data_IF_414666193140
#
_entry.id   IF_414666193140
#
_cell.length_a   1.000
_cell.length_b   1.000
_cell.length_c   1.000
_cell.angle_alpha   90.00
_cell.angle_beta   90.00
_cell.angle_gamma   90.00
#
_symmetry.space_group_name_H-M   'P 1'
#
loop_
_entity.id
_entity.type
_entity.pdbx_description
1 polymer ?
#
# COMPACT_ATOMS: atom_id res chain seq x y z
N UNK A 1 -22.09 16.21 1.46
CA UNK A 1 -21.52 14.77 1.25
C UNK A 1 -20.16 14.29 1.75
N UNK A 2 -20.22 13.24 2.55
CA UNK A 2 -19.48 13.28 3.24
C UNK A 2 -18.67 11.77 2.27
N UNK A 3 -16.73 11.43 2.54
CA UNK A 3 -16.30 10.32 1.70
C UNK A 3 -17.26 9.18 1.70
N UNK A 4 -17.78 9.02 2.71
CA UNK A 4 -18.23 7.40 2.43
C UNK A 4 -19.66 7.28 1.40
N UNK A 5 -20.05 8.40 1.24
CA UNK A 5 -21.53 8.24 0.24
C UNK A 5 -20.97 8.69 -1.01
N UNK A 6 -19.99 9.15 -1.42
CA UNK A 6 -18.90 9.24 -2.61
C UNK A 6 -18.52 8.45 -2.83
N UNK A 7 -18.32 7.61 -1.80
CA UNK A 7 -17.42 6.42 -2.35
C UNK A 7 -18.65 4.79 -2.54
N UNK A 8 -19.28 4.91 -2.05
CA UNK A 8 -20.92 4.42 -2.28
C UNK A 8 -21.16 4.59 -3.62
N UNK A 9 -21.13 5.77 -3.98
CA UNK A 9 -21.83 6.29 -5.39
C UNK A 9 -20.51 5.67 -6.43
N UNK A 10 -19.62 6.13 -6.31
CA UNK A 10 -18.52 5.19 -7.29
C UNK A 10 -18.85 4.13 -7.52
N UNK A 11 -19.36 2.97 -5.98
CA UNK A 11 -18.91 1.46 -6.23
C UNK A 11 -20.39 1.29 -6.83
N UNK A 12 -21.81 1.89 -6.93
CA UNK A 12 -22.96 1.96 -7.07
C UNK A 12 -22.78 1.92 -9.27
N UNK A 13 -22.09 3.48 -9.06
CA UNK A 13 -21.86 3.28 -10.53
C UNK A 13 -21.13 1.96 -10.86
N UNK A 14 -20.11 1.45 -10.50
CA UNK A 14 -18.92 0.92 -11.39
C UNK A 14 -20.16 -0.52 -11.72
N UNK A 15 -21.12 -0.82 -10.81
CA UNK A 15 -22.05 -2.18 -10.55
C UNK A 15 -21.44 -3.75 -10.57
N UNK A 16 -20.05 -3.49 -11.04
CA UNK A 16 -18.93 -4.87 -10.35
C UNK A 16 -19.71 -5.90 -9.51
N UNK A 17 -20.16 -7.03 -9.39
CA UNK A 17 -19.96 -7.54 -8.41
C UNK A 17 -18.52 -8.73 -8.40
N UNK A 18 -17.79 -8.36 -8.97
CA UNK A 18 -16.36 -9.16 -8.94
C UNK A 18 -15.17 -8.07 -8.15
N UNK A 19 -15.25 -8.17 -6.98
CA UNK A 19 -14.29 -7.28 -6.26
C UNK A 19 -12.56 -7.67 -7.05
N UNK A 20 -12.32 -8.62 -8.04
CA UNK A 20 -11.38 -8.95 -8.09
C UNK A 20 -11.00 -8.03 -9.78
N UNK A 21 -12.52 -7.57 -10.42
CA UNK A 21 -12.23 -7.07 -11.49
C UNK A 21 -12.52 -5.08 -11.20
N UNK A 22 -13.09 -5.15 -9.93
CA UNK A 22 -13.89 -3.96 -9.58
C UNK A 22 -12.59 -2.88 -9.59
N UNK A 23 -12.42 -1.48 -9.94
CA UNK A 23 -11.58 -0.44 -10.01
C UNK A 23 -11.92 1.02 -9.41
N UNK A 24 -13.34 1.17 -8.71
CA UNK A 24 -13.88 2.30 -8.25
C UNK A 24 -13.01 2.64 -6.74
N UNK A 25 -12.07 1.39 -6.19
CA UNK A 25 -11.82 1.58 -4.70
C UNK A 25 -10.50 1.47 -5.14
N UNK A 26 -9.74 1.37 -6.60
CA UNK A 26 -8.27 1.77 -6.73
C UNK A 26 -8.31 3.21 -7.20
N UNK A 27 -9.23 3.81 -7.68
CA UNK A 27 -9.48 5.34 -8.22
C UNK A 27 -9.17 5.91 -6.52
N UNK A 28 -9.79 5.36 -5.65
CA UNK A 28 -10.09 6.10 -4.37
C UNK A 28 -9.08 5.52 -3.47
N UNK A 29 -8.39 4.73 -3.99
CA UNK A 29 -7.12 4.91 -2.47
C UNK A 29 -6.05 4.94 -3.10
N UNK A 30 -5.79 5.68 -4.71
CA UNK A 30 -5.00 6.05 -5.25
C UNK A 30 -5.17 8.08 -4.32
N UNK A 31 -6.41 8.44 -4.82
CA UNK A 31 -6.70 9.56 -4.04
C UNK A 31 -6.66 9.96 -2.76
N UNK A 32 -6.69 8.79 -1.61
CA UNK A 32 -6.64 8.70 -0.46
C UNK A 32 -5.00 8.16 0.13
N UNK A 33 -4.32 8.69 -1.09
CA UNK A 33 -2.62 8.32 -0.44
C UNK A 33 -2.43 9.14 0.08
N UNK A 34 -2.09 9.56 1.52
CA UNK A 34 -1.65 10.41 2.54
C UNK A 34 -3.10 10.90 3.15
N UNK A 35 -4.29 10.65 2.85
CA UNK A 35 -5.55 11.07 3.36
C UNK A 35 -5.43 10.11 4.68
N UNK A 36 -4.81 9.48 4.99
CA UNK A 36 -4.87 8.70 6.87
C UNK A 36 -6.52 7.58 6.86
N UNK A 37 -6.97 8.35 8.11
CA UNK A 37 -7.83 7.35 8.09
C UNK A 37 -9.04 6.95 6.90
N UNK A 38 -8.81 7.83 6.55
CA UNK A 38 -9.58 7.84 4.70
C UNK A 38 -9.42 6.52 4.39
N UNK A 39 -7.74 6.30 4.28
CA UNK A 39 -7.85 4.35 3.55
C UNK A 39 -8.16 3.64 4.26
N UNK A 40 -8.53 3.48 5.85
CA UNK A 40 -8.81 2.83 6.42
C UNK A 40 -10.94 2.22 6.07
N UNK A 41 -11.01 3.69 5.94
CA UNK A 41 -12.38 3.46 5.64
C UNK A 41 -12.63 2.88 4.52
N UNK A 42 -12.06 3.55 3.64
CA UNK A 42 -12.62 2.68 2.09
C UNK A 42 -12.02 1.35 2.27
N UNK A 43 -11.23 0.73 2.77
CA UNK A 43 -10.98 -0.65 3.04
C UNK A 43 -11.51 -1.44 3.02
N UNK A 44 -12.51 -0.92 4.61
CA UNK A 44 -13.36 -1.43 5.48
C UNK A 44 -14.63 -1.33 3.97
N UNK A 45 -15.13 -0.39 3.07
CA UNK A 45 -15.93 -0.32 2.50
C UNK A 45 -16.06 -1.36 1.36
N UNK A 46 -14.54 -1.25 0.77
CA UNK A 46 -14.23 -2.57 -0.72
C UNK A 46 -14.12 -3.88 -0.09
N UNK A 47 -14.40 -4.30 1.54
CA UNK A 47 -13.88 -5.77 1.86
C UNK A 47 -15.34 -6.26 2.55
N UNK A 48 -16.79 -4.84 2.94
CA UNK A 48 -17.87 -5.73 3.51
C UNK A 48 -17.89 -6.66 2.60
N UNK A 49 -18.40 -7.89 3.70
CA UNK A 49 -18.94 -9.37 3.53
C UNK A 49 -17.81 -10.09 2.42
N UNK A 50 -16.55 -9.59 2.32
CA UNK A 50 -15.72 -10.56 1.73
C UNK A 50 -15.11 -11.62 2.51
N UNK A 51 -14.29 -13.02 1.77
CA UNK A 51 -13.43 -13.92 2.41
C UNK A 51 -11.82 -13.27 3.21
N UNK A 52 -11.44 -13.48 3.89
CA UNK A 52 -9.81 -12.79 3.98
C UNK A 52 -8.96 -13.06 2.69
N UNK A 53 -9.40 -13.68 2.20
CA UNK A 53 -8.45 -14.15 0.68
C UNK A 53 -8.54 -13.28 -0.26
N UNK A 54 -9.75 -12.68 -0.64
CA UNK A 54 -10.23 -11.48 -1.26
C UNK A 54 -10.17 -10.64 -0.57
N UNK A 55 -10.31 -9.95 0.51
CA UNK A 55 -9.56 -9.35 1.54
C UNK A 55 -8.07 -8.79 1.19
N UNK A 56 -7.59 -9.67 1.16
CA UNK A 56 -5.83 -9.54 0.66
C UNK A 56 -5.78 -8.98 -0.83
N UNK A 57 -6.71 -9.76 -1.13
CA UNK A 57 -6.41 -9.45 -2.69
C UNK A 57 -6.93 -8.15 -3.17
N UNK A 58 -7.30 -7.31 -2.02
CA UNK A 58 -8.03 -5.73 -2.32
C UNK A 58 -6.71 -5.13 -1.77
N UNK A 59 -5.96 -5.57 -0.78
CA UNK A 59 -4.75 -4.65 -0.49
C UNK A 59 -3.54 -5.02 -1.68
N UNK A 60 -3.91 -6.13 -2.23
CA UNK A 60 -2.68 -6.25 -3.16
C UNK A 60 -2.69 -5.15 -4.24
N UNK A 61 -4.02 -5.04 -4.66
CA UNK A 61 -4.67 -4.24 -5.99
C UNK A 61 -3.94 -2.91 -5.46
N UNK A 62 -4.48 -2.36 -4.11
CA UNK A 62 -4.29 -1.06 -3.38
C UNK A 62 -2.82 -0.73 -3.64
N UNK A 63 -1.82 -2.14 -2.87
CA UNK A 63 -0.31 -1.54 -2.92
C UNK A 63 0.04 -1.53 -4.15
N UNK A 64 -0.20 -1.94 -5.19
CA UNK A 64 0.32 -2.11 -6.59
C UNK A 64 0.03 -0.26 -7.01
N UNK A 65 -1.38 -0.43 -7.18
CA UNK A 65 -1.58 1.14 -7.56
C UNK A 65 -0.99 2.39 -7.07
N UNK A 66 -0.99 2.45 -5.56
CA UNK A 66 -0.26 3.46 -4.31
C UNK A 66 1.31 3.43 -5.05
N UNK A 67 1.53 2.25 -5.62
CA UNK A 67 3.46 1.95 -6.05
C UNK A 67 3.64 2.50 -7.59
N UNK A 68 2.69 2.19 -8.43
CA UNK A 68 2.51 2.49 -9.99
C UNK A 68 2.58 4.22 -9.82
N UNK A 69 1.34 4.55 -9.02
CA UNK A 69 1.63 6.39 -9.13
C UNK A 69 2.27 7.19 -8.42
N UNK A 70 3.32 6.27 -7.28
CA UNK A 70 4.27 6.93 -6.50
C UNK A 70 4.89 7.77 -7.45
N UNK A 71 4.95 8.03 -8.82
CA UNK A 71 5.83 8.98 -9.35
C UNK A 71 4.88 10.22 -9.61
N UNK A 72 3.95 10.33 -9.38
CA UNK A 72 2.75 11.42 -9.33
C UNK A 72 2.75 12.23 -8.13
N UNK A 73 3.03 11.71 -7.00
CA UNK A 73 3.14 12.50 -5.45
C UNK A 73 4.18 12.62 -4.71
N UNK A 74 5.22 11.67 -5.23
CA UNK A 74 6.68 11.16 -4.59
C UNK A 74 6.51 10.14 -3.85
N UNK A 75 7.61 8.72 -3.85
CA UNK A 75 8.18 8.23 -2.91
C UNK A 75 7.41 8.25 -1.40
N UNK A 76 7.89 9.10 -0.45
CA UNK A 76 7.92 9.76 1.07
C UNK A 76 6.00 9.43 1.44
N UNK A 77 5.43 10.04 0.18
CA UNK A 77 3.96 9.94 0.61
C UNK A 77 2.82 8.59 0.40
N UNK A 78 3.83 7.89 -0.60
CA UNK A 78 3.12 6.28 -1.05
C UNK A 78 3.83 5.14 0.47
N UNK A 79 5.17 5.62 0.88
CA UNK A 79 5.68 4.85 1.93
C UNK A 79 4.76 5.26 3.04
N UNK A 80 4.10 5.99 3.03
CA UNK A 80 3.23 6.55 4.33
C UNK A 80 1.66 6.18 4.31
N UNK A 81 1.30 5.94 2.96
CA UNK A 81 -0.39 5.44 2.43
C UNK A 81 -1.00 5.29 3.12
N UNK A 82 -0.14 3.65 3.88
CA UNK A 82 -0.58 2.28 4.45
C UNK A 82 -0.44 2.11 5.31
N UNK A 83 0.11 3.09 5.91
CA UNK A 83 0.55 3.10 7.61
C UNK A 83 -0.73 2.44 8.34
N UNK A 84 -1.54 3.39 8.75
CA UNK A 84 -3.01 3.63 9.37
C UNK A 84 -3.89 2.31 9.04
N UNK A 85 -3.66 1.23 7.80
CA UNK A 85 -4.59 0.40 7.37
C UNK A 85 -3.81 -0.71 8.18
N UNK A 86 -2.79 -0.67 8.09
CA UNK A 86 -1.85 -1.84 8.86
C UNK A 86 -1.70 -1.90 10.26
N UNK A 87 -2.03 -0.53 10.83
CA UNK A 87 -2.30 -0.12 12.04
C UNK A 87 -3.72 -0.70 12.68
N UNK A 88 -4.20 -0.40 11.94
CA UNK A 88 -6.01 -0.79 11.84
C UNK A 88 -6.24 -2.56 12.29
N UNK A 89 -5.43 -3.53 11.20
CA UNK A 89 -5.47 -4.71 11.12
C UNK A 89 -4.43 -5.81 11.74
N UNK A 90 -5.14 -6.39 12.26
CA UNK A 90 -3.99 -7.57 12.80
C UNK A 90 -3.19 -8.26 12.28
N UNK A 91 -1.82 -8.54 12.23
CA UNK A 91 -1.07 -9.40 11.65
C UNK A 91 -1.34 -10.28 10.28
N UNK A 92 -2.42 -11.29 10.94
CA UNK A 92 -2.66 -12.25 9.68
C UNK A 92 -3.42 -11.81 8.81
N UNK A 93 -3.91 -10.60 9.54
CA UNK A 93 -5.24 -9.94 7.79
C UNK A 93 -4.19 -9.17 7.07
N UNK A 94 -2.74 -8.66 6.97
CA UNK A 94 -2.37 -8.05 6.82
C UNK A 94 -1.31 -9.18 5.30
N UNK A 95 -2.15 -8.51 3.69
CA UNK A 95 -1.17 -9.50 2.81
C UNK A 95 -0.02 -9.11 3.05
N UNK A 96 1.25 -9.87 2.50
CA UNK A 96 2.61 -9.38 2.61
C UNK A 96 3.35 -10.02 1.36
N UNK A 97 2.37 -10.00 0.16
CA UNK A 97 2.83 -10.06 -1.05
C UNK A 97 3.86 -8.97 -1.39
N UNK A 98 5.03 -9.50 -2.34
CA UNK A 98 5.89 -8.32 -2.63
C UNK A 98 6.54 -8.92 -4.36
N UNK A 99 6.11 -9.30 -5.17
CA UNK A 99 6.86 -9.99 -6.56
C UNK A 99 7.79 -9.20 -6.48
N UNK A 100 8.09 -7.90 -7.06
CA UNK A 100 8.96 -7.46 -7.39
C UNK A 100 10.39 -7.56 -6.41
N UNK A 101 9.92 -7.26 -5.35
CA UNK A 101 10.52 -7.41 -4.43
C UNK A 101 11.50 -8.78 -4.78
N UNK A 102 10.69 -10.31 -4.57
CA UNK A 102 10.84 -11.52 -5.00
C UNK A 102 11.35 -11.78 -6.28
N UNK A 103 11.43 -11.43 -7.23
CA UNK A 103 11.99 -11.33 -8.44
C UNK A 103 13.21 -10.89 -8.85
N UNK A 104 13.86 -9.92 -7.91
CA UNK A 104 15.35 -9.05 -7.77
C UNK A 104 15.95 -9.96 -6.47
N UNK A 105 15.90 -10.64 -5.73
CA UNK A 105 16.44 -11.59 -5.11
C UNK A 105 17.36 -12.60 -5.77
N UNK A 106 17.65 -12.51 -7.36
CA UNK A 106 18.33 -13.41 -7.93
C UNK A 106 20.03 -12.38 -8.47
N UNK A 107 19.91 -11.38 -8.11
CA UNK A 107 20.70 -10.01 -8.47
C UNK A 107 22.15 -11.03 -7.35
N UNK A 108 22.85 -10.11 -7.59
CA UNK A 108 24.91 -10.39 -7.08
C UNK A 108 24.26 -9.78 -6.11
N UNK A 109 25.05 -10.07 -4.85
CA UNK A 109 25.37 -9.91 -3.55
C UNK A 109 25.72 -8.46 -3.23
N UNK A 110 26.83 -7.93 -4.16
CA UNK A 110 27.34 -6.53 -4.15
C UNK A 110 26.21 -5.83 -4.82
N UNK A 111 25.17 -6.05 -5.70
CA UNK A 111 24.16 -4.90 -6.17
C UNK A 111 23.02 -4.94 -5.55
N UNK A 112 22.79 -5.62 -4.09
CA UNK A 112 21.90 -6.25 -3.13
C UNK A 112 22.16 -5.28 -1.88
N UNK A 113 23.57 -5.21 -1.60
CA UNK A 113 24.32 -4.24 -0.33
C UNK A 113 24.02 -2.91 -1.03
N UNK A 114 25.11 -2.68 -2.13
CA UNK A 114 24.62 -0.90 -2.51
C UNK A 114 23.10 -0.72 -2.67
N UNK A 115 22.36 -1.30 -3.29
CA UNK A 115 20.77 -0.97 -3.11
C UNK A 115 20.54 -0.86 -1.58
N UNK A 116 20.72 -1.44 -0.77
CA UNK A 116 20.33 -1.37 0.74
C UNK A 116 20.54 0.04 0.96
N UNK A 117 22.13 -0.09 1.00
CA UNK A 117 22.54 1.11 1.74
C UNK A 117 22.09 2.52 1.03
N UNK A 118 21.94 2.41 -0.35
CA UNK A 118 21.35 3.59 -0.97
C UNK A 118 19.51 4.13 -0.32
N UNK A 119 18.59 3.22 -0.15
CA UNK A 119 17.50 2.63 0.47
C UNK A 119 17.08 3.43 1.84
N UNK A 120 18.40 3.02 2.50
CA UNK A 120 18.92 3.58 3.93
C UNK A 120 19.59 4.81 4.69
N UNK A 121 20.30 5.20 3.00
CA UNK A 121 20.59 6.68 3.17
C UNK A 121 19.28 7.56 2.86
N UNK A 122 18.52 7.42 1.65
CA UNK A 122 17.28 7.96 1.84
C UNK A 122 16.11 8.11 2.79
N UNK A 123 15.77 6.83 3.33
CA UNK A 123 15.09 7.05 4.51
C UNK A 123 15.54 7.83 5.94
N UNK A 124 16.96 7.83 6.01
CA UNK A 124 17.39 8.40 7.20
C UNK A 124 17.48 10.03 6.99
N UNK A 125 18.00 10.62 5.71
CA UNK A 125 17.48 11.61 4.63
C UNK A 125 16.21 11.98 5.20
N UNK A 126 15.09 11.77 4.97
CA UNK A 126 13.70 12.20 4.92
C UNK A 126 13.31 12.16 6.19
N UNK A 127 13.26 11.37 7.27
CA UNK A 127 12.71 11.28 8.59
C UNK A 127 13.53 11.09 9.76
N UNK A 128 15.23 11.18 9.56
CA UNK A 128 15.74 11.28 10.92
C UNK A 128 16.16 9.60 11.02
N UNK A 129 17.81 9.57 11.69
CA UNK A 129 17.64 7.82 11.73
C UNK A 129 16.70 7.01 12.69
N UNK A 130 15.94 7.59 13.39
CA UNK A 130 14.86 6.79 13.98
C UNK A 130 13.36 6.49 13.88
N UNK A 131 12.93 7.83 13.40
CA UNK A 131 11.68 7.63 12.50
C UNK A 131 12.22 7.01 11.04
N UNK A 132 13.39 6.48 10.33
CA UNK A 132 13.63 6.38 9.25
C UNK A 132 13.41 4.66 9.15
N UNK A 133 14.47 4.35 10.82
CA UNK A 133 14.03 2.72 10.92
C UNK A 133 12.38 2.11 10.92
N UNK A 134 11.83 2.62 11.64
CA UNK A 134 10.26 2.67 11.59
C UNK A 134 9.64 2.51 10.28
N UNK A 135 9.82 3.67 9.33
CA UNK A 135 9.41 3.37 8.46
C UNK A 135 9.82 2.26 7.21
N UNK A 136 11.65 1.61 7.06
CA UNK A 136 11.81 0.49 6.85
C UNK A 136 11.38 -0.79 6.94
N UNK A 137 11.21 -0.85 8.63
CA UNK A 137 10.61 -1.96 9.24
C UNK A 137 9.17 -2.30 8.84
N UNK A 138 8.29 -1.45 8.71
CA UNK A 138 7.16 -1.33 8.48
C UNK A 138 6.96 -1.75 6.82
N UNK A 139 7.99 -0.64 6.12
CA UNK A 139 7.63 -0.90 4.53
C UNK A 139 7.56 -2.28 4.44
N UNK A 140 9.09 -2.88 4.82
CA UNK A 140 9.82 -4.05 4.20
C UNK A 140 8.80 -5.35 4.59
N UNK A 141 8.35 -5.53 5.99
CA UNK A 141 7.25 -5.99 5.97
C UNK A 141 5.92 -6.51 5.48
N UNK A 142 5.02 -5.37 4.91
CA UNK A 142 4.06 -4.94 4.69
C UNK A 142 3.97 -4.67 3.13
N UNK A 143 4.80 -4.11 2.31
CA UNK A 143 5.24 -3.75 1.37
C UNK A 143 6.77 -3.57 0.69
N UNK A 144 7.20 -4.41 0.64
CA UNK A 144 8.50 -4.78 0.27
C UNK A 144 8.87 -3.93 -1.25
N UNK A 145 8.05 -4.12 -1.77
CA UNK A 145 8.05 -3.24 -3.55
C UNK A 145 8.22 -2.35 -3.19
N UNK A 146 7.84 -1.24 -2.48
CA UNK A 146 8.04 -0.06 -2.17
C UNK A 146 9.35 0.43 -1.64
N UNK A 147 10.38 -0.72 -1.37
CA UNK A 147 11.63 -0.48 -0.51
C UNK A 147 12.76 -1.30 -1.62
N UNK A 148 12.50 -1.73 -3.14
CA UNK A 148 13.57 -2.36 -3.64
C UNK A 148 14.02 -1.30 -5.20
#
# INVERSE_FOLDING_TARGET
MSLTDLLVEFRDLEASTDVAKSTWYIASAVAAAGAGSDTIELYRLATEGLTLELEKLVQRRIKEAILKTSCLYGVPKSLQALLPLWDSLPDSHIDHYGPRFEAAANKSRESEEAREARGRKYFDTLWGREAAQFHRDRNFKYQPDLCG
#
